data_IF_286077178723
#
_entry.id   IF_286077178723
#
_cell.length_a   1.000
_cell.length_b   1.000
_cell.length_c   1.000
_cell.angle_alpha   90.00
_cell.angle_beta   90.00
_cell.angle_gamma   90.00
#
_symmetry.space_group_name_H-M   'P 1'
#
loop_
_entity.id
_entity.type
_entity.pdbx_description
1 polymer ?
#
# COMPACT_ATOMS: atom_id res chain seq x y z
N UNK A 1 7.36 11.90 -5.42
CA UNK A 1 6.41 11.17 -5.94
C UNK A 1 5.75 12.47 -6.81
N UNK A 2 5.52 12.19 -7.96
CA UNK A 2 5.06 12.92 -9.12
C UNK A 2 3.72 13.40 -8.85
N UNK A 3 3.20 14.66 -9.23
CA UNK A 3 1.71 14.96 -8.43
C UNK A 3 0.65 13.93 -9.36
N UNK A 4 1.36 13.99 -10.95
CA UNK A 4 -0.02 13.39 -11.55
C UNK A 4 0.20 11.83 -11.22
N UNK A 5 1.06 11.29 -10.80
CA UNK A 5 0.98 9.74 -9.71
C UNK A 5 0.52 9.49 -8.85
N UNK A 6 0.58 10.52 -8.33
CA UNK A 6 -0.52 10.86 -6.81
C UNK A 6 -2.02 11.33 -7.24
N UNK A 7 -1.99 12.19 -8.62
CA UNK A 7 -4.02 12.12 -8.58
C UNK A 7 -4.13 10.46 -9.41
N UNK A 8 -3.40 9.80 -9.81
CA UNK A 8 -3.90 8.70 -10.60
C UNK A 8 -4.28 7.81 -9.45
N UNK A 9 -2.86 7.28 -8.39
CA UNK A 9 -3.46 6.39 -7.79
C UNK A 9 -4.83 7.09 -6.57
N UNK A 10 -4.65 8.22 -6.45
CA UNK A 10 -6.17 8.65 -5.53
C UNK A 10 -7.51 8.23 -6.55
N UNK A 11 -7.54 8.78 -7.92
CA UNK A 11 -8.74 8.10 -8.76
C UNK A 11 -9.00 7.20 -9.29
N UNK A 12 -7.88 5.64 -8.54
CA UNK A 12 -8.01 4.23 -8.69
C UNK A 12 -8.94 4.17 -7.04
N UNK A 13 -8.74 4.78 -6.04
CA UNK A 13 -9.16 4.34 -4.77
C UNK A 13 -10.23 5.55 -3.61
N UNK A 14 -10.52 6.51 -4.92
CA UNK A 14 -11.35 7.46 -4.20
C UNK A 14 -12.81 6.69 -3.85
N UNK A 15 -13.45 5.86 -4.46
CA UNK A 15 -14.19 5.52 -4.23
C UNK A 15 -14.26 4.37 -2.89
N UNK A 16 -13.68 3.15 -3.09
CA UNK A 16 -13.69 2.50 -2.07
C UNK A 16 -12.66 3.92 -0.55
N UNK A 17 -12.41 4.35 -1.09
CA UNK A 17 -11.83 5.71 0.46
C UNK A 17 -12.81 6.23 0.88
N UNK A 18 -13.93 6.74 0.13
CA UNK A 18 -15.10 7.36 -0.22
C UNK A 18 -15.96 6.20 1.09
N UNK A 19 -16.02 5.33 1.07
CA UNK A 19 -16.59 4.28 1.46
C UNK A 19 -15.82 3.95 2.89
N UNK A 20 -14.63 3.53 3.30
CA UNK A 20 -13.53 3.67 4.19
C UNK A 20 -13.69 4.60 5.32
N UNK A 21 -13.93 6.08 4.95
CA UNK A 21 -13.75 7.29 6.10
C UNK A 21 -15.53 7.30 6.00
N UNK A 22 -16.42 6.76 5.36
CA UNK A 22 -17.66 7.53 5.46
C UNK A 22 -17.62 8.70 4.89
N UNK A 23 -17.21 8.80 3.95
CA UNK A 23 -17.25 10.71 3.05
C UNK A 23 -18.77 11.12 2.73
N UNK A 24 -18.71 12.28 3.50
CA UNK A 24 -20.47 12.89 3.18
C UNK A 24 -20.24 14.21 3.26
N UNK A 25 -19.95 15.08 2.15
CA UNK A 25 -19.73 16.42 1.93
C UNK A 25 -20.65 17.36 2.89
N UNK A 26 -21.68 16.62 3.26
CA UNK A 26 -22.40 17.97 3.90
C UNK A 26 -22.46 17.82 5.24
N UNK A 27 -21.36 16.86 5.88
CA UNK A 27 -21.47 16.88 7.10
C UNK A 27 -20.09 17.75 7.69
N UNK A 28 -20.39 18.43 8.70
CA UNK A 28 -20.07 19.20 9.23
C UNK A 28 -18.84 18.83 10.48
N UNK A 29 -17.57 18.06 10.44
CA UNK A 29 -17.30 17.15 11.28
C UNK A 29 -15.98 18.22 12.09
N UNK A 30 -16.24 19.01 13.49
CA UNK A 30 -15.25 19.77 14.25
C UNK A 30 -15.15 20.86 13.52
N UNK A 31 -14.45 21.79 14.24
CA UNK A 31 -14.58 23.31 13.95
C UNK A 31 -13.04 23.73 12.20
N UNK A 32 -12.53 22.98 12.86
CA UNK A 32 -11.66 23.10 11.18
C UNK A 32 -12.12 22.51 10.38
N UNK A 33 -13.67 21.90 10.50
CA UNK A 33 -14.36 21.20 9.14
C UNK A 33 -13.89 19.57 8.48
N UNK A 34 -13.86 19.16 8.09
CA UNK A 34 -13.81 18.14 7.39
C UNK A 34 -12.28 18.04 6.57
N UNK A 35 -11.37 16.72 7.14
CA UNK A 35 -10.25 16.54 6.07
C UNK A 35 -10.68 16.40 5.14
N UNK A 36 -9.84 16.60 3.77
CA UNK A 36 -10.28 16.21 2.54
C UNK A 36 -9.29 14.84 2.43
N UNK A 37 -10.26 13.79 1.69
CA UNK A 37 -9.42 12.55 1.29
C UNK A 37 -8.07 12.05 0.51
N UNK A 38 -8.05 13.34 0.05
CA UNK A 38 -6.27 13.58 -0.82
C UNK A 38 -5.23 13.81 0.25
N UNK A 39 -5.87 14.66 1.36
CA UNK A 39 -5.14 15.05 2.89
C UNK A 39 -4.79 13.70 3.20
N UNK A 40 -5.61 12.70 3.24
CA UNK A 40 -5.39 11.54 4.06
C UNK A 40 -4.33 10.85 3.35
N UNK A 41 -4.82 10.43 2.30
CA UNK A 41 -3.65 9.82 1.60
C UNK A 41 -2.28 10.39 1.33
N UNK A 42 -2.17 12.05 1.39
CA UNK A 42 -0.86 12.65 1.69
C UNK A 42 -0.32 12.15 2.65
N UNK A 43 -0.85 11.94 3.71
CA UNK A 43 -0.41 11.34 5.14
C UNK A 43 0.00 10.06 4.99
N UNK A 44 -1.12 9.12 4.94
CA UNK A 44 -0.68 8.03 4.64
C UNK A 44 0.69 7.88 3.87
N UNK A 45 0.94 8.30 2.55
CA UNK A 45 2.14 8.29 1.83
C UNK A 45 3.28 8.35 2.17
N UNK A 46 3.73 9.37 3.59
CA UNK A 46 4.24 9.83 3.99
C UNK A 46 4.72 9.49 5.73
N UNK A 47 3.70 8.67 6.07
CA UNK A 47 3.64 7.46 7.27
C UNK A 47 4.68 5.91 6.98
N UNK A 48 3.83 6.03 5.12
CA UNK A 48 4.97 4.54 4.93
C UNK A 48 5.86 4.39 5.02
N UNK A 49 7.07 5.40 4.80
CA UNK A 49 8.51 5.47 4.81
C UNK A 49 8.94 5.78 5.89
N UNK A 50 8.12 6.11 6.87
CA UNK A 50 8.46 6.70 8.02
C UNK A 50 8.59 7.73 8.89
N UNK A 51 8.03 8.63 8.22
CA UNK A 51 7.91 10.36 7.89
C UNK A 51 7.24 10.52 9.68
N UNK A 52 8.01 11.29 10.02
CA UNK A 52 7.31 11.99 11.20
C UNK A 52 5.78 12.69 11.60
N UNK A 53 5.01 12.06 12.02
CA UNK A 53 3.85 12.47 12.21
C UNK A 53 3.79 14.48 12.48
N UNK A 54 4.88 14.84 13.04
CA UNK A 54 4.51 16.42 13.81
C UNK A 54 4.97 17.03 12.66
N UNK A 55 5.36 16.89 11.33
CA UNK A 55 5.95 17.81 10.13
C UNK A 55 4.76 17.59 9.51
N UNK A 56 3.81 16.62 9.40
CA UNK A 56 2.22 16.09 8.78
C UNK A 56 1.06 17.12 9.45
N UNK A 57 1.28 17.47 10.94
CA UNK A 57 0.38 18.54 11.80
C UNK A 57 0.61 20.08 11.24
N UNK A 58 2.04 20.36 11.41
CA UNK A 58 2.21 21.62 10.65
C UNK A 58 2.08 21.81 9.40
N UNK A 59 2.20 21.02 8.36
CA UNK A 59 1.96 20.94 6.85
C UNK A 59 0.48 20.80 6.38
N UNK A 60 -0.20 20.09 7.43
CA UNK A 60 -1.82 19.93 7.57
C UNK A 60 -2.48 20.60 7.85
N UNK A 61 -2.18 20.87 8.96
CA UNK A 61 -3.13 21.15 10.18
C UNK A 61 -3.99 20.65 10.80
N UNK A 62 -4.17 19.10 10.91
CA UNK A 62 -4.85 18.13 11.18
C UNK A 62 -4.00 17.56 12.76
N UNK A 63 -4.90 16.94 13.16
CA UNK A 63 -4.27 16.13 14.38
C UNK A 63 -4.00 14.62 14.44
N UNK A 64 -2.58 14.47 14.93
CA UNK A 64 -1.94 13.38 15.30
C UNK A 64 -3.27 11.89 14.82
N UNK A 65 -3.83 11.94 15.60
CA UNK A 65 -5.10 10.41 15.21
C UNK A 65 -5.33 10.89 13.92
N UNK A 66 -5.67 11.75 13.32
CA UNK A 66 -6.22 11.76 11.44
C UNK A 66 -4.87 11.06 10.73
N UNK A 67 -3.69 11.48 11.25
CA UNK A 67 -2.05 11.32 10.15
C UNK A 67 -2.38 9.76 10.83
N UNK A 68 -2.42 9.28 11.81
CA UNK A 68 -2.48 7.94 12.16
C UNK A 68 -3.29 6.65 11.55
N UNK A 69 -5.02 7.18 11.76
CA UNK A 69 -6.02 6.65 10.94
C UNK A 69 -6.06 6.71 9.59
N UNK A 70 -5.24 7.66 9.30
CA UNK A 70 -5.05 7.70 7.39
C UNK A 70 -4.04 6.61 7.20
N UNK A 71 -3.84 5.84 7.50
CA UNK A 71 -2.59 4.79 7.24
C UNK A 71 -3.52 3.90 6.84
N UNK A 72 -4.90 3.29 8.32
CA UNK A 72 -5.37 2.27 8.15
C UNK A 72 -6.68 2.05 6.93
N UNK A 73 -7.19 4.14 6.91
CA UNK A 73 -7.67 4.01 5.86
C UNK A 73 -7.65 3.85 4.54
N UNK A 74 -6.23 4.06 4.27
CA UNK A 74 -5.70 3.88 3.04
C UNK A 74 -5.00 2.81 2.89
N UNK A 75 -4.94 1.81 3.91
CA UNK A 75 -4.82 0.42 3.56
C UNK A 75 -5.97 -0.62 3.37
N UNK A 76 -6.88 -0.01 4.04
CA UNK A 76 -8.46 -0.83 3.88
C UNK A 76 -8.93 -0.36 2.61
N UNK A 77 -8.59 1.07 1.74
CA UNK A 77 -9.66 1.01 0.73
C UNK A 77 -8.28 0.39 -0.57
N UNK A 78 -7.10 0.38 -0.28
CA UNK A 78 -6.70 -0.35 -1.60
C UNK A 78 -6.89 -1.84 -1.30
N UNK A 79 -7.25 -2.40 -0.28
CA UNK A 79 -7.78 -3.84 -0.27
C UNK A 79 -8.47 -3.93 -0.62
N UNK A 80 -9.42 -2.90 -0.73
CA UNK A 80 -11.22 -3.47 -1.21
C UNK A 80 -10.97 -3.10 -2.85
N UNK A 81 -9.82 -2.08 -3.16
CA UNK A 81 -9.94 -1.90 -4.21
C UNK A 81 -9.64 -2.66 -5.39
N UNK A 82 -10.62 -3.31 -6.73
CA UNK A 82 -10.28 -3.87 -8.13
C UNK A 82 -8.99 -4.13 -8.44
N UNK A 83 -8.51 -2.87 -8.45
CA UNK A 83 -7.84 -2.77 -9.34
C UNK A 83 -6.04 -2.83 -8.84
N UNK A 84 -5.85 -3.52 -7.15
CA UNK A 84 -4.86 -3.66 -6.53
C UNK A 84 -5.36 -5.28 -5.85
N UNK A 85 -6.26 -6.06 -6.34
CA UNK A 85 -6.73 -7.19 -5.78
C UNK A 85 -5.26 -7.98 -5.80
N UNK A 86 -4.35 -8.30 -5.23
CA UNK A 86 -3.49 -9.27 -5.13
C UNK A 86 -4.02 -10.64 -5.01
N UNK A 87 -4.08 -11.52 -6.23
CA UNK A 87 -5.16 -13.08 -6.02
C UNK A 87 -3.77 -14.10 -6.35
N UNK A 88 -3.62 -14.87 -4.97
CA UNK A 88 -2.70 -16.17 -5.52
C UNK A 88 -3.24 -16.54 -6.13
N UNK A 89 -2.51 -17.21 -7.39
CA UNK A 89 -2.91 -18.44 -8.37
C UNK A 89 -3.32 -19.68 -7.57
N UNK A 90 -4.27 -20.26 -8.12
CA UNK A 90 -4.85 -21.81 -8.11
C UNK A 90 -3.93 -22.87 -8.42
N UNK A 91 -3.71 -22.62 -9.50
CA UNK A 91 -2.54 -23.98 -9.97
C UNK A 91 -1.51 -23.86 -10.25
N UNK A 92 -0.39 -24.74 -10.29
CA UNK A 92 0.68 -24.86 -10.25
C UNK A 92 1.60 -24.39 -12.24
N UNK A 93 0.49 -24.40 -12.63
CA UNK A 93 0.45 -23.62 -14.01
C UNK A 93 0.88 -22.58 -14.38
N UNK A 94 -0.29 -21.88 -13.34
CA UNK A 94 -0.85 -20.11 -12.92
C UNK A 94 0.89 -20.04 -12.74
N UNK A 95 1.08 -20.46 -11.49
CA UNK A 95 1.80 -20.13 -10.83
C UNK A 95 3.44 -19.92 -11.84
N UNK A 96 3.55 -21.13 -12.50
CA UNK A 96 5.02 -21.18 -13.37
C UNK A 96 4.86 -19.92 -14.33
N UNK A 97 3.71 -19.78 -15.13
CA UNK A 97 3.67 -18.56 -16.08
C UNK A 97 4.24 -17.03 -15.06
N UNK A 98 3.19 -16.69 -14.01
CA UNK A 98 3.74 -16.13 -13.44
C UNK A 98 4.86 -15.45 -12.99
N UNK A 99 5.70 -16.63 -12.92
CA UNK A 99 6.98 -16.75 -12.59
C UNK A 99 8.05 -16.50 -13.71
N UNK A 100 7.47 -17.05 -14.47
CA UNK A 100 8.18 -16.72 -16.13
C UNK A 100 8.29 -15.25 -16.31
N UNK A 101 6.72 -14.80 -16.17
CA UNK A 101 6.85 -13.25 -16.30
C UNK A 101 7.67 -12.27 -15.43
N UNK A 102 7.76 -12.84 -14.35
CA UNK A 102 8.67 -12.44 -13.48
C UNK A 102 10.03 -12.37 -13.82
N UNK A 103 10.54 -13.35 -14.07
CA UNK A 103 11.46 -13.84 -14.69
C UNK A 103 12.32 -13.31 -15.93
N UNK A 104 11.53 -12.69 -16.92
CA UNK A 104 11.80 -11.62 -17.68
C UNK A 104 11.73 -10.25 -17.57
N UNK A 105 11.12 -9.78 -16.82
CA UNK A 105 11.58 -8.57 -16.00
C UNK A 105 12.56 -8.69 -14.94
N UNK A 106 13.02 -9.64 -14.58
CA UNK A 106 13.91 -9.19 -13.36
C UNK A 106 15.48 -9.62 -13.92
N UNK A 107 16.37 -8.63 -13.90
CA UNK A 107 17.63 -8.31 -13.92
C UNK A 107 18.29 -9.61 -12.97
N UNK A 108 17.74 -10.21 -11.97
CA UNK A 108 18.44 -11.26 -11.57
C UNK A 108 17.90 -12.64 -11.53
N UNK A 109 17.42 -12.73 -12.84
CA UNK A 109 16.50 -13.71 -13.55
C UNK A 109 16.18 -15.02 -12.63
N UNK A 110 15.45 -14.63 -11.59
CA UNK A 110 14.76 -15.68 -10.95
C UNK A 110 13.50 -16.28 -11.17
N UNK A 111 13.50 -17.32 -11.40
CA UNK A 111 13.12 -18.24 -12.21
C UNK A 111 11.78 -19.16 -11.54
N UNK A 112 11.70 -18.92 -10.06
CA UNK A 112 10.48 -19.63 -9.18
C UNK A 112 10.37 -18.43 -8.40
N UNK A 113 10.13 -17.26 -8.93
CA UNK A 113 9.62 -16.04 -8.47
C UNK A 113 8.66 -15.56 -8.96
N UNK A 114 6.96 -15.73 -8.05
CA UNK A 114 6.04 -14.90 -8.88
C UNK A 114 5.93 -13.41 -8.42
N UNK A 115 6.91 -12.56 -7.50
CA UNK A 115 6.64 -11.40 -7.36
C UNK A 115 7.82 -11.08 -6.45
N UNK A 116 8.22 -9.69 -6.01
CA UNK A 116 8.87 -9.33 -4.54
C UNK A 116 8.49 -7.87 -4.45
N UNK A 117 8.35 -8.15 -2.82
CA UNK A 117 7.55 -6.89 -2.44
C UNK A 117 8.98 -6.45 -1.26
N UNK A 118 9.37 -5.09 -2.63
CA UNK A 118 10.73 -4.58 -2.12
C UNK A 118 9.88 -3.86 -0.48
N UNK A 119 11.05 -4.00 0.18
CA UNK A 119 11.04 -3.18 1.69
C UNK A 119 10.49 -4.77 2.25
N UNK A 120 10.84 -6.10 2.31
CA UNK A 120 10.72 -6.80 3.20
C UNK A 120 11.63 -7.63 2.92
N UNK A 121 12.84 -7.75 3.82
CA UNK A 121 14.21 -8.38 3.96
C UNK A 121 13.35 -8.95 5.43
N UNK A 122 13.13 -10.43 4.66
CA UNK A 122 12.91 -11.60 5.54
C UNK A 122 14.25 -12.74 5.90
N UNK A 123 14.56 -12.59 6.89
CA UNK A 123 16.24 -12.73 7.59
C UNK A 123 15.65 -14.72 7.66
N UNK A 124 15.80 -15.35 6.70
CA UNK A 124 15.87 -16.76 7.40
C UNK A 124 17.00 -17.14 7.70
N UNK A 125 17.51 -17.81 8.75
CA UNK A 125 18.40 -18.47 9.12
C UNK A 125 18.90 -19.67 8.11
N UNK A 126 20.19 -19.53 7.54
CA UNK A 126 20.75 -20.53 6.48
C UNK A 126 20.29 -22.07 6.91
N UNK A 127 19.57 -22.38 6.33
CA UNK A 127 19.50 -23.91 6.08
C UNK A 127 20.73 -24.84 6.91
N UNK A 128 20.81 -25.70 8.20
CA UNK A 128 21.91 -26.84 8.01
C UNK A 128 22.20 -27.43 7.04
N UNK A 129 23.37 -27.99 6.95
CA UNK A 129 23.41 -28.38 5.52
C UNK A 129 23.26 -29.95 5.82
N UNK A 130 23.23 -30.62 7.40
CA UNK A 130 21.73 -31.63 7.31
C UNK A 130 20.82 -31.56 7.02
N UNK A 131 19.90 -30.32 7.02
CA UNK A 131 18.52 -30.19 6.17
C UNK A 131 18.57 -30.23 5.23
N UNK A 132 20.29 -30.28 4.44
CA UNK A 132 19.85 -30.04 2.91
C UNK A 132 20.02 -31.31 2.38
N UNK A 133 20.65 -32.51 3.32
CA UNK A 133 20.94 -33.87 2.71
C UNK A 133 19.24 -34.66 2.81
N UNK A 134 19.19 -35.27 1.55
CA UNK A 134 17.79 -36.09 1.52
C UNK A 134 17.79 -37.51 2.30
#
# INVERSE_FOLDING_TARGET
>A
MHFETFLKFYHLIKDDLFSVIKYDPTCKRGPNGRVHPTVILACALRIFPGGDPLDLIASFGISKTIIHDSVDSIIAAVCMCKNFQIKFPKSHKEQLQIAKGFENKSAASFKNCVGATDRMLVWISKPRESECRK
#
